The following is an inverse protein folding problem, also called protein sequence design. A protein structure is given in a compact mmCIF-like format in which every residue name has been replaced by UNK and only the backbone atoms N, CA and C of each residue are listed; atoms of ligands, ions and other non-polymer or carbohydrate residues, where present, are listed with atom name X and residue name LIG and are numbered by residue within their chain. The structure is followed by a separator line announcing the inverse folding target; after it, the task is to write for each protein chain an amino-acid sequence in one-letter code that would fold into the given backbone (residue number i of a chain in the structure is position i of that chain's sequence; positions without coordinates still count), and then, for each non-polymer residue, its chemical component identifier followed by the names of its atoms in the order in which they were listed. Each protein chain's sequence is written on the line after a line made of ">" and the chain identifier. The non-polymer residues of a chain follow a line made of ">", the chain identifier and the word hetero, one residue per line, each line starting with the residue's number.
data_IF_083296954476
#
_entry.id   IF_083296954476
#
_cell.length_a   1.000
_cell.length_b   1.000
_cell.length_c   1.000
_cell.angle_alpha   90.00
_cell.angle_beta   90.00
_cell.angle_gamma   90.00
#
_symmetry.space_group_name_H-M   'P 1'
#
loop_
_entity.id
_entity.type
_entity.pdbx_description
1 polymer ?
#
# COMPACT_ATOMS: atom_id res chain seq x y z
N UNK A 1 -11.13 -45.62 -20.60
CA UNK A 1 -10.09 -44.40 -21.57
C UNK A 1 -10.56 -43.22 -21.64
N UNK A 2 -10.20 -42.52 -21.65
CA UNK A 2 -10.02 -41.05 -21.90
C UNK A 2 -11.01 -39.81 -20.76
N UNK A 3 -10.85 -39.77 -19.44
CA UNK A 3 -10.52 -38.87 -18.18
C UNK A 3 -9.58 -38.24 -17.56
N UNK A 4 -8.09 -38.68 -17.71
CA UNK A 4 -7.24 -37.99 -17.42
C UNK A 4 -6.35 -36.94 -17.46
N UNK A 5 -7.10 -36.44 -19.21
CA UNK A 5 -6.61 -35.24 -19.51
C UNK A 5 -7.12 -33.69 -19.75
N UNK A 6 -8.51 -33.99 -19.09
CA UNK A 6 -9.25 -32.70 -18.65
C UNK A 6 -9.16 -31.72 -17.74
N UNK A 7 -7.34 -31.97 -17.20
CA UNK A 7 -7.40 -30.80 -16.12
C UNK A 7 -5.94 -30.95 -16.12
N UNK A 8 -4.97 -30.93 -16.98
CA UNK A 8 -3.73 -30.44 -17.20
C UNK A 8 -3.84 -29.20 -17.76
N UNK A 9 -3.19 -27.85 -17.48
CA UNK A 9 -2.77 -27.06 -18.05
C UNK A 9 -1.42 -27.36 -18.48
N UNK A 10 -1.16 -27.42 -20.00
CA UNK A 10 0.13 -27.76 -20.81
C UNK A 10 0.22 -26.50 -21.36
N UNK A 11 0.02 -25.63 -21.73
CA UNK A 11 0.25 -24.52 -22.45
C UNK A 11 -0.52 -23.21 -22.26
N UNK A 12 0.50 -22.23 -22.92
CA UNK A 12 0.08 -20.69 -22.80
C UNK A 12 0.48 -20.47 -23.97
N UNK A 13 -0.87 -19.52 -24.24
CA UNK A 13 -1.32 -18.91 -25.63
C UNK A 13 -0.55 -17.50 -25.08
N UNK A 14 0.72 -17.48 -26.10
CA UNK A 14 1.18 -16.05 -26.51
C UNK A 14 1.32 -15.06 -27.91
N UNK A 15 1.22 -13.72 -27.50
CA UNK A 15 0.90 -12.87 -28.70
C UNK A 15 2.06 -12.26 -28.65
N UNK A 16 2.73 -11.98 -30.00
CA UNK A 16 4.24 -10.91 -29.77
C UNK A 16 3.95 -10.51 -31.25
N UNK A 17 5.07 -9.63 -31.48
CA UNK A 17 4.79 -9.17 -33.06
C UNK A 17 5.01 -9.91 -34.18
N UNK A 18 5.28 -11.27 -33.62
CA UNK A 18 5.42 -11.98 -34.89
C UNK A 18 4.30 -13.13 -35.46
N UNK A 19 3.33 -12.63 -34.16
CA UNK A 19 1.92 -13.58 -34.02
C UNK A 19 1.70 -14.19 -32.89
N UNK A 20 0.51 -14.99 -32.94
CA UNK A 20 0.42 -15.69 -31.85
C UNK A 20 0.33 -17.40 -32.07
N UNK A 21 1.38 -18.04 -30.78
CA UNK A 21 1.25 -19.33 -31.09
C UNK A 21 1.24 -19.58 -29.47
N UNK A 22 1.39 -21.01 -29.28
CA UNK A 22 1.08 -21.59 -28.10
C UNK A 22 2.38 -22.27 -27.69
N UNK A 23 2.95 -22.14 -26.39
CA UNK A 23 4.45 -22.86 -25.49
C UNK A 23 3.78 -24.08 -24.40
N UNK A 24 4.21 -25.37 -25.01
CA UNK A 24 3.62 -26.15 -23.90
C UNK A 24 4.75 -26.13 -23.29
N UNK A 25 4.32 -26.72 -22.12
CA UNK A 25 5.06 -27.05 -20.59
C UNK A 25 4.94 -28.37 -20.71
N UNK A 26 6.08 -29.08 -20.37
CA UNK A 26 6.06 -30.50 -20.59
C UNK A 26 6.18 -30.68 -18.76
N UNK A 27 6.60 -30.18 -17.81
CA UNK A 27 5.66 -30.20 -16.22
C UNK A 27 4.99 -29.11 -15.89
N UNK A 28 4.51 -28.11 -16.42
CA UNK A 28 3.83 -27.43 -15.97
C UNK A 28 4.22 -25.96 -15.78
N UNK A 29 3.49 -24.77 -15.61
CA UNK A 29 3.42 -23.56 -15.74
C UNK A 29 3.05 -22.72 -14.54
N UNK A 30 3.99 -21.82 -14.80
CA UNK A 30 4.15 -21.17 -13.06
C UNK A 30 4.10 -19.67 -13.01
N UNK A 31 3.08 -19.17 -12.36
CA UNK A 31 2.60 -17.81 -12.66
C UNK A 31 3.26 -16.80 -11.46
N UNK A 32 3.87 -16.17 -12.15
CA UNK A 32 4.62 -15.15 -11.13
C UNK A 32 5.33 -13.83 -11.74
N UNK A 33 3.67 -13.55 -11.75
CA UNK A 33 3.44 -11.65 -12.22
C UNK A 33 2.78 -10.61 -12.11
N UNK A 34 3.37 -11.08 -10.49
CA UNK A 34 2.84 -10.16 -9.55
C UNK A 34 1.39 -9.74 -9.00
N UNK A 35 0.99 -8.40 -8.19
CA UNK A 35 0.08 -8.24 -8.05
C UNK A 35 -1.00 -8.05 -9.12
N UNK A 36 -2.29 -6.86 -8.70
CA UNK A 36 -2.44 -6.07 -9.73
C UNK A 36 -2.85 -4.54 -8.86
N UNK A 37 -2.19 -4.24 -8.31
CA UNK A 37 -2.20 -2.72 -7.67
C UNK A 37 -2.16 -1.67 -9.04
N UNK A 38 -1.49 -1.86 -10.29
CA UNK A 38 -1.44 -1.59 -11.23
C UNK A 38 -2.78 -1.23 -12.63
N UNK A 39 -3.75 -2.30 -12.11
CA UNK A 39 -4.82 -2.47 -12.78
C UNK A 39 -5.75 -1.55 -11.57
N UNK A 40 -6.35 -0.86 -13.06
CA UNK A 40 -7.60 -0.08 -12.44
C UNK A 40 -9.38 -1.13 -12.18
N UNK A 41 -9.40 -1.62 -13.19
CA UNK A 41 -10.14 -2.98 -12.85
C UNK A 41 -10.82 -3.47 -11.65
N UNK A 42 -9.28 -4.09 -11.59
CA UNK A 42 -9.29 -5.20 -10.39
C UNK A 42 -9.30 -4.43 -8.86
N UNK A 43 -8.69 -3.30 -9.07
CA UNK A 43 -8.46 -2.30 -7.52
C UNK A 43 -10.20 -1.61 -7.53
N UNK A 44 -11.00 -1.90 -8.39
CA UNK A 44 -12.24 -1.04 -8.26
C UNK A 44 -13.12 -2.16 -7.73
N UNK A 45 -12.84 -3.72 -8.46
CA UNK A 45 -13.51 -5.05 -8.44
C UNK A 45 -13.13 -5.44 -6.49
N UNK A 46 -12.05 -5.50 -6.70
CA UNK A 46 -11.27 -6.58 -5.35
C UNK A 46 -11.08 -5.32 -4.01
N UNK A 47 -10.89 -4.03 -4.18
CA UNK A 47 -9.99 -3.26 -3.08
C UNK A 47 -10.85 -1.42 -3.44
N UNK A 48 -11.84 -1.71 -3.82
CA UNK A 48 -12.60 0.08 -3.93
C UNK A 48 -12.36 0.74 -3.04
N UNK A 49 -11.66 0.97 -1.86
CA UNK A 49 -11.52 1.57 -0.89
C UNK A 49 -10.31 2.52 -1.14
N UNK A 50 -9.43 1.79 -1.94
CA UNK A 50 -8.04 1.94 -2.53
C UNK A 50 -8.10 2.39 -3.99
N UNK A 51 -8.73 2.34 -4.74
CA UNK A 51 -9.14 2.37 -6.01
C UNK A 51 -8.51 3.77 -6.50
N UNK A 52 -9.49 4.94 -5.82
CA UNK A 52 -9.02 6.60 -5.96
C UNK A 52 -7.68 6.60 -6.25
N UNK A 53 -6.44 5.78 -5.28
CA UNK A 53 -4.84 6.18 -5.08
C UNK A 53 -4.21 5.39 -5.98
N UNK A 54 -4.60 4.69 -7.00
CA UNK A 54 -4.08 3.65 -7.96
C UNK A 54 -2.68 4.70 -8.49
N UNK A 55 -3.02 5.61 -8.92
CA UNK A 55 -1.57 6.94 -9.57
C UNK A 55 -0.90 7.20 -8.53
N UNK A 56 -1.04 6.71 -6.82
CA UNK A 56 -0.13 6.85 -6.28
C UNK A 56 0.53 5.70 -5.53
N UNK A 57 -0.02 4.56 -6.59
CA UNK A 57 1.18 3.16 -5.74
C UNK A 57 2.34 3.07 -6.16
N UNK A 58 3.52 2.74 -5.85
CA UNK A 58 4.78 2.62 -5.72
C UNK A 58 4.88 0.93 -6.41
N UNK A 59 3.60 0.33 -6.91
CA UNK A 59 4.10 -0.93 -7.63
C UNK A 59 4.55 -0.71 -9.18
N UNK A 60 5.27 -1.74 -9.87
CA UNK A 60 5.42 -1.78 -10.95
C UNK A 60 4.26 -1.39 -11.88
N UNK A 61 4.23 -0.61 -13.33
CA UNK A 61 3.48 -0.47 -14.29
C UNK A 61 3.07 -1.98 -14.89
N UNK A 62 3.74 -3.21 -14.70
CA UNK A 62 3.30 -4.53 -15.12
C UNK A 62 2.62 -5.17 -13.81
N UNK A 63 2.40 -4.48 -12.40
CA UNK A 63 1.55 -5.44 -11.73
C UNK A 63 0.08 -4.95 -11.82
N UNK A 64 -0.54 -6.06 -13.35
CA UNK A 64 -1.79 -5.63 -13.89
C UNK A 64 -2.36 -6.85 -13.75
N UNK A 65 -2.62 -7.72 -12.86
CA UNK A 65 -3.35 -9.02 -12.56
C UNK A 65 -3.26 -10.18 -13.46
N UNK A 66 -2.84 -10.02 -14.43
CA UNK A 66 -2.85 -11.14 -15.40
C UNK A 66 -2.44 -12.42 -15.09
N UNK A 67 -1.56 -12.82 -14.60
CA UNK A 67 -1.39 -14.05 -13.84
C UNK A 67 -2.75 -14.34 -13.21
N UNK A 68 -3.11 -13.55 -12.01
CA UNK A 68 -4.57 -14.06 -11.53
C UNK A 68 -5.58 -14.22 -12.21
N UNK A 69 -5.29 -13.27 -13.37
CA UNK A 69 -7.19 -13.30 -14.26
C UNK A 69 -6.80 -14.82 -14.72
N UNK A 70 -5.57 -15.64 -15.41
CA UNK A 70 -5.26 -16.44 -16.55
C UNK A 70 -5.81 -17.38 -15.26
N UNK A 71 -5.42 -17.79 -13.76
CA UNK A 71 -5.63 -18.73 -13.14
C UNK A 71 -6.98 -19.18 -12.92
N UNK A 72 -7.99 -17.79 -12.67
CA UNK A 72 -9.36 -17.93 -12.77
C UNK A 72 -9.96 -18.21 -14.22
N UNK A 73 -9.38 -17.96 -15.27
CA UNK A 73 -10.03 -18.38 -16.46
C UNK A 73 -10.06 -19.92 -16.44
N UNK A 74 -9.15 -20.62 -16.11
CA UNK A 74 -8.94 -21.97 -16.05
C UNK A 74 -9.43 -22.51 -14.60
N UNK A 75 -10.12 -22.01 -13.79
CA UNK A 75 -10.79 -22.63 -12.79
C UNK A 75 -10.08 -22.25 -11.45
N UNK A 76 -8.89 -21.68 -11.63
CA UNK A 76 -8.48 -21.42 -10.05
C UNK A 76 -9.46 -20.26 -8.91
N UNK A 77 -9.07 -20.34 -7.83
CA UNK A 77 -9.72 -19.39 -6.96
C UNK A 77 -8.94 -18.45 -6.17
N UNK A 78 -9.51 -17.26 -6.53
CA UNK A 78 -9.05 -16.02 -5.88
C UNK A 78 -9.35 -16.13 -4.28
N UNK A 79 -8.37 -15.19 -3.26
CA UNK A 79 -8.97 -15.06 -2.28
C UNK A 79 -10.04 -13.98 -2.12
N UNK A 80 -10.93 -14.29 -0.87
CA UNK A 80 -11.91 -13.12 -0.78
C UNK A 80 -11.60 -11.92 0.23
N UNK A 81 -10.70 -11.87 0.51
CA UNK A 81 -10.27 -11.23 1.43
C UNK A 81 -9.21 -10.43 0.95
N UNK A 82 -8.69 -9.29 0.15
CA UNK A 82 -7.62 -9.27 -0.25
C UNK A 82 -7.36 -8.19 0.19
N UNK A 83 -6.12 -7.47 0.65
CA UNK A 83 -5.74 -6.00 1.14
C UNK A 83 -4.75 -5.27 -0.05
N UNK A 84 -3.97 -4.60 0.26
CA UNK A 84 -2.94 -3.65 -0.41
C UNK A 84 -1.36 -3.93 0.67
N UNK A 85 -0.80 -3.45 0.35
CA UNK A 85 1.02 -3.35 0.94
C UNK A 85 0.82 -2.30 1.41
N UNK A 86 0.81 -1.78 2.46
CA UNK A 86 0.71 -0.69 3.10
C UNK A 86 1.63 0.08 2.99
N UNK A 87 2.31 1.30 2.54
CA UNK A 87 3.89 2.06 2.56
C UNK A 87 3.53 3.30 3.20
N UNK A 88 2.17 3.42 4.05
CA UNK A 88 2.48 4.60 4.28
C UNK A 88 1.43 5.58 3.55
N UNK A 89 2.00 7.15 3.25
CA UNK A 89 1.28 7.78 2.54
C UNK A 89 3.10 8.49 1.87
N UNK A 90 1.99 9.65 0.65
CA UNK A 90 2.73 9.83 -0.46
C UNK A 90 2.11 11.30 -0.49
N UNK A 91 2.74 12.59 -1.06
CA UNK A 91 2.34 14.08 -1.31
C UNK A 91 2.35 13.34 -2.98
N UNK A 92 1.43 14.32 -3.55
CA UNK A 92 1.52 14.82 -5.18
C UNK A 92 2.59 16.00 -5.57
N UNK A 93 3.13 16.28 -4.45
CA UNK A 93 4.38 16.94 -5.05
C UNK A 93 5.37 16.04 -5.31
N UNK A 94 5.96 16.23 -5.81
CA UNK A 94 6.53 15.39 -6.84
C UNK A 94 8.44 15.62 -5.97
N UNK A 95 8.59 16.64 -5.77
CA UNK A 95 9.65 16.68 -5.08
C UNK A 95 9.72 16.13 -3.27
N UNK A 96 8.73 15.79 -2.80
CA UNK A 96 8.28 15.59 -1.22
C UNK A 96 8.05 14.43 -1.41
N UNK A 97 7.50 13.52 -2.57
CA UNK A 97 6.85 12.42 -2.31
C UNK A 97 7.62 10.93 -1.78
N UNK A 98 8.66 11.09 -1.82
CA UNK A 98 9.56 9.83 -1.44
C UNK A 98 10.24 10.50 -0.24
N UNK A 99 9.89 11.65 0.18
CA UNK A 99 10.09 12.03 1.26
C UNK A 99 9.27 11.35 2.71
N UNK A 100 7.67 11.77 1.98
CA UNK A 100 6.88 11.65 2.72
C UNK A 100 6.73 9.95 3.07
N UNK A 101 7.08 9.70 2.39
CA UNK A 101 7.36 7.81 2.52
C UNK A 101 8.53 7.54 3.18
N UNK A 102 9.39 7.70 3.28
CA UNK A 102 10.80 7.36 3.55
C UNK A 102 11.40 8.01 5.27
N UNK A 103 10.83 9.21 5.10
CA UNK A 103 10.98 10.08 6.54
C UNK A 103 10.06 10.70 7.39
N UNK A 104 9.97 10.25 9.21
CA UNK A 104 9.02 10.53 9.80
C UNK A 104 8.58 11.90 9.84
N UNK A 105 8.11 12.49 8.53
CA UNK A 105 6.99 13.41 9.17
C UNK A 105 5.82 12.65 9.52
N UNK A 106 5.30 11.85 9.52
CA UNK A 106 4.60 10.83 10.83
C UNK A 106 5.03 10.79 12.13
N UNK A 107 5.96 11.20 12.35
CA UNK A 107 6.59 11.32 13.87
C UNK A 107 6.03 12.85 14.57
N UNK A 108 5.39 13.63 13.95
CA UNK A 108 4.98 14.88 13.67
C UNK A 108 3.31 14.86 14.70
N UNK A 109 2.32 15.68 13.89
CA UNK A 109 0.83 15.82 13.71
C UNK A 109 0.62 15.36 12.46
N UNK A 110 -0.28 14.49 12.39
CA UNK A 110 -1.47 14.15 11.08
C UNK A 110 -2.51 15.20 10.88
N UNK A 111 -3.51 15.51 10.37
CA UNK A 111 -4.98 16.16 11.01
C UNK A 111 -5.39 15.84 9.67
N UNK A 112 -6.44 15.36 9.40
CA UNK A 112 -7.67 15.14 8.23
C UNK A 112 -8.26 16.10 7.96
N UNK A 113 -9.17 16.32 6.94
CA UNK A 113 -9.93 17.46 6.19
C UNK A 113 -10.51 18.35 7.43
N UNK A 114 -11.49 17.64 8.70
CA UNK A 114 -11.78 18.26 9.87
C UNK A 114 -10.65 19.02 10.55
N UNK A 115 -9.76 19.10 10.18
CA UNK A 115 -8.21 19.27 10.94
C UNK A 115 -7.96 18.85 12.30
N UNK A 116 -8.79 17.62 12.83
CA UNK A 116 -8.54 16.86 13.52
C UNK A 116 -7.52 15.76 13.77
N UNK A 117 -6.77 15.26 14.66
CA UNK A 117 -5.96 14.15 14.76
C UNK A 117 -6.71 12.91 14.84
N UNK A 118 -6.98 12.00 14.20
CA UNK A 118 -7.30 10.69 13.95
C UNK A 118 -6.75 9.25 13.96
N UNK A 119 -5.34 9.10 14.32
CA UNK A 119 -4.72 7.84 14.67
C UNK A 119 -3.43 8.20 15.68
N UNK A 120 -2.46 7.19 16.23
CA UNK A 120 -1.41 7.48 16.62
C UNK A 120 -0.38 7.42 15.85
N UNK A 121 0.45 8.54 15.31
CA UNK A 121 1.53 9.00 14.29
C UNK A 121 2.75 8.59 14.44
N UNK A 122 2.93 8.16 15.69
CA UNK A 122 3.92 7.02 16.42
C UNK A 122 4.60 5.89 15.78
N UNK A 123 3.00 5.05 15.44
CA UNK A 123 3.00 3.45 14.49
C UNK A 123 4.15 4.09 13.04
N UNK A 124 4.46 2.72 12.87
CA UNK A 124 4.94 2.75 11.60
C UNK A 124 4.02 3.16 10.43
N UNK A 125 4.56 3.66 9.28
CA UNK A 125 4.57 4.11 8.30
C UNK A 125 2.85 3.04 7.43
N UNK A 126 3.25 2.08 7.36
CA UNK A 126 2.01 1.03 7.02
C UNK A 126 0.41 1.29 8.09
N UNK A 127 0.62 1.82 8.73
CA UNK A 127 -1.05 2.35 10.19
C UNK A 127 -1.18 3.52 8.91
N UNK A 128 -0.65 4.40 9.00
CA UNK A 128 -0.78 5.54 7.98
C UNK A 128 -1.76 5.42 7.01
N UNK A 129 -1.38 4.06 6.14
CA UNK A 129 -2.12 3.45 5.28
C UNK A 129 -3.62 3.66 5.82
N UNK A 130 -3.54 2.73 6.36
CA UNK A 130 -5.31 1.82 7.03
C UNK A 130 -6.06 3.37 7.61
N UNK A 131 -5.43 4.04 8.13
CA UNK A 131 -5.75 5.44 9.09
C UNK A 131 -6.41 6.12 7.97
N UNK A 132 -5.70 6.70 6.79
CA UNK A 132 -5.88 7.43 5.78
C UNK A 132 -7.24 6.85 5.03
N UNK A 133 -6.88 5.89 4.85
CA UNK A 133 -8.23 4.77 3.60
C UNK A 133 -9.38 4.80 4.75
N UNK A 134 -9.65 4.90 5.83
CA UNK A 134 -10.70 5.32 6.45
C UNK A 134 -11.28 6.62 6.61
N UNK A 135 -10.68 7.81 6.10
CA UNK A 135 -11.09 8.63 6.60
C UNK A 135 -11.64 9.09 5.42
N UNK A 136 -13.03 10.03 5.44
CA UNK A 136 -14.05 10.52 4.37
C UNK A 136 -12.89 10.74 3.34
N UNK A 137 -12.05 11.29 2.68
CA UNK A 137 -11.53 11.70 1.47
C UNK A 137 -10.12 11.19 1.28
N UNK A 138 -9.24 10.11 2.35
CA UNK A 138 -8.62 9.69 2.06
C UNK A 138 -7.14 10.23 1.70
N UNK A 139 -7.65 11.99 2.40
CA UNK A 139 -6.49 13.08 2.42
C UNK A 139 -6.30 13.36 3.93
N UNK A 140 -5.14 13.65 4.34
CA UNK A 140 -4.56 14.19 5.69
C UNK A 140 -3.68 15.20 5.01
N UNK A 141 -3.12 16.12 6.43
CA UNK A 141 -2.13 16.76 6.70
C UNK A 141 -1.10 16.53 7.38
N UNK A 142 -0.11 17.02 7.21
CA UNK A 142 1.32 16.32 8.22
C UNK A 142 1.67 17.76 8.19
N UNK A 143 1.55 17.71 9.76
CA UNK A 143 2.02 19.30 10.15
C UNK A 143 3.50 19.33 10.63
N UNK A 144 4.41 20.06 10.22
CA UNK A 144 5.60 20.76 10.64
C UNK A 144 6.03 21.87 11.55
N UNK A 145 6.87 22.29 11.83
CA UNK A 145 7.40 23.85 12.14
C UNK A 145 9.16 23.64 11.85
N UNK A 146 9.58 25.22 12.03
CA UNK A 146 10.80 25.32 11.67
C UNK A 146 12.08 24.60 12.27
N UNK A 147 11.79 23.54 13.54
CA UNK A 147 12.72 23.04 13.90
C UNK A 147 12.30 21.52 13.51
N UNK A 148 11.85 21.22 12.39
CA UNK A 148 11.81 20.13 11.47
C UNK A 148 13.18 19.98 11.11
N UNK A 149 13.52 19.00 11.43
CA UNK A 149 15.36 18.46 10.55
C UNK A 149 14.79 18.87 8.93
N UNK A 150 13.25 18.60 8.53
CA UNK A 150 13.47 18.28 7.19
C UNK A 150 12.67 19.68 6.89
N UNK A 151 13.38 20.72 7.40
CA UNK A 151 12.09 22.39 7.27
C UNK A 151 12.79 23.11 5.73
N UNK A 152 14.12 22.91 5.93
CA UNK A 152 14.64 23.23 4.46
C UNK A 152 14.09 22.49 2.89
N UNK A 153 13.51 21.33 3.49
CA UNK A 153 13.17 20.42 2.00
C UNK A 153 11.67 21.08 2.16
N UNK A 154 10.99 21.00 3.12
CA UNK A 154 9.99 21.49 2.84
C UNK A 154 9.33 23.05 2.07
N UNK A 155 10.41 23.89 2.97
CA UNK A 155 10.54 25.53 2.33
C UNK A 155 10.78 25.91 0.77
N UNK A 156 12.08 24.45 0.13
CA UNK A 156 11.92 24.58 -1.15
C UNK A 156 10.83 23.60 -1.61
N UNK A 157 9.81 22.95 -1.10
CA UNK A 157 9.13 22.18 -1.56
C UNK A 157 7.39 23.07 -2.06
N UNK A 158 7.56 24.45 -1.04
CA UNK A 158 6.07 25.03 -0.77
C UNK A 158 5.51 25.66 -2.45
N UNK A 159 4.37 25.08 -3.02
CA UNK A 159 3.83 25.33 -4.04
C UNK A 159 2.23 25.77 -3.79
N UNK A 160 1.87 25.97 -2.82
CA UNK A 160 0.57 26.91 -2.32
C UNK A 160 -0.49 25.83 -2.11
N UNK A 161 -0.23 24.74 -2.60
CA UNK A 161 -1.40 23.29 -2.51
C UNK A 161 -1.24 22.25 -2.06
N UNK A 162 0.29 21.75 -2.49
CA UNK A 162 0.82 20.40 -1.74
C UNK A 162 1.02 20.74 -0.33
N UNK A 163 2.35 22.04 -0.35
CA UNK A 163 2.82 22.15 0.34
C UNK A 163 2.71 23.54 0.96
N UNK A 164 2.35 23.80 2.12
CA UNK A 164 2.12 25.65 2.44
C UNK A 164 2.55 25.80 3.54
N UNK A 165 2.97 27.13 3.28
CA UNK A 165 3.74 27.80 4.71
C UNK A 165 3.20 28.58 5.05
N UNK A 166 3.42 28.71 6.66
CA UNK A 166 2.75 30.23 7.02
C UNK A 166 3.59 30.93 8.68
N UNK A 167 2.87 31.87 9.00
CA UNK A 167 4.03 32.72 10.47
C UNK A 167 3.02 32.52 11.42
N UNK A 168 1.67 31.91 11.46
CA UNK A 168 1.17 31.46 12.31
C UNK A 168 0.03 30.27 12.00
N UNK A 169 -0.82 29.65 12.68
CA UNK A 169 -1.58 28.19 12.94
C UNK A 169 -3.03 29.06 11.85
N UNK A 170 -3.45 29.70 11.81
CA UNK A 170 -4.79 30.32 11.57
C UNK A 170 -4.53 30.63 9.96
N UNK A 171 -3.47 31.03 9.70
CA UNK A 171 -3.03 31.38 8.54
C UNK A 171 -2.83 30.22 7.84
N UNK A 172 -2.01 28.74 8.47
CA UNK A 172 -2.15 27.99 7.86
C UNK A 172 -3.22 27.09 7.83
N UNK A 173 -4.29 27.00 8.27
CA UNK A 173 -5.54 26.81 8.46
C UNK A 173 -6.06 27.05 7.24
N UNK A 174 -6.01 28.32 7.02
CA UNK A 174 -6.48 29.24 5.87
C UNK A 174 -6.02 28.57 4.59
N UNK A 175 -4.64 28.32 4.26
CA UNK A 175 -4.24 27.98 2.86
C UNK A 175 -4.39 26.25 2.89
N UNK A 176 -4.87 25.17 4.31
CA UNK A 176 -5.27 24.30 4.33
C UNK A 176 -6.76 23.69 3.73
N UNK A 177 -7.48 25.41 3.56
CA UNK A 177 -9.19 25.08 3.86
C UNK A 177 -9.34 24.25 4.81
N UNK A 178 -8.94 24.60 5.95
CA UNK A 178 -9.79 23.88 6.77
C UNK A 178 -10.14 24.88 8.08
N UNK A 179 -10.72 24.51 8.97
CA UNK A 179 -11.30 25.23 10.29
C UNK A 179 -10.03 25.72 10.68
N UNK A 180 -9.67 26.82 11.25
CA UNK A 180 -9.23 27.78 11.76
C UNK A 180 -8.94 27.24 13.37
N UNK A 181 -10.27 27.51 14.18
CA UNK A 181 -10.18 27.12 15.71
C UNK A 181 -10.24 25.40 15.66
N UNK A 182 -11.06 24.86 15.15
CA UNK A 182 -10.34 23.37 15.23
C UNK A 182 -8.75 23.46 15.08
N UNK A 183 -8.46 23.76 13.75
CA UNK A 183 -6.70 23.50 13.35
C UNK A 183 -5.78 24.02 15.31
N UNK A 184 -6.47 25.19 15.64
CA UNK A 184 -5.68 26.15 16.50
C UNK A 184 -5.89 25.15 17.99
N UNK A 185 -7.15 24.68 18.30
CA UNK A 185 -7.17 23.99 18.82
C UNK A 185 -6.40 21.84 19.23
N UNK A 186 -6.72 21.63 17.98
CA UNK A 186 -5.67 20.51 18.09
C UNK A 186 -4.42 20.51 18.43
N UNK A 187 -3.65 21.51 17.59
CA UNK A 187 -2.34 22.21 18.05
C UNK A 187 -2.17 22.14 19.20
N UNK A 188 -2.97 22.53 19.78
CA UNK A 188 -2.44 23.34 21.54
C UNK A 188 -2.83 22.09 22.11
N UNK A 189 -3.83 20.94 22.08
CA UNK A 189 -3.84 19.54 22.58
C UNK A 189 -3.12 18.91 22.63
N UNK A 190 -2.39 18.68 21.36
CA UNK A 190 -1.03 18.17 20.87
C UNK A 190 0.15 18.81 21.44
N UNK A 191 0.64 19.75 21.76
CA UNK A 191 1.29 20.78 22.01
C UNK A 191 1.43 20.47 23.60
N UNK A 192 0.29 20.12 24.68
CA UNK A 192 0.24 19.91 26.10
C UNK A 192 0.18 18.37 26.24
N UNK A 193 -0.12 17.28 25.42
CA UNK A 193 0.55 16.11 24.89
C UNK A 193 1.66 15.99 25.28
N UNK A 194 2.69 16.89 24.08
CA UNK A 194 4.26 17.10 23.81
C UNK A 194 5.15 17.49 25.47
N UNK A 195 4.30 18.61 25.88
CA UNK A 195 4.79 19.14 27.18
C UNK A 195 4.59 18.22 28.58
N UNK A 196 3.56 17.27 28.73
CA UNK A 196 3.25 16.05 29.79
C UNK A 196 3.76 14.64 29.04
N UNK A 197 4.65 14.65 28.07
CA UNK A 197 4.69 13.29 28.08
C UNK A 197 3.88 12.38 27.62
N UNK A 198 2.74 12.77 27.83
CA UNK A 198 1.48 12.00 27.71
C UNK A 198 0.25 12.42 26.78
N UNK A 199 0.16 11.49 25.63
CA UNK A 199 -0.74 11.83 24.48
C UNK A 199 -2.10 10.98 24.83
N UNK A 200 -3.50 11.79 25.43
CA UNK A 200 -4.31 11.05 26.08
C UNK A 200 -5.59 11.02 25.25
N UNK A 201 -5.08 11.61 23.88
CA UNK A 201 -5.92 10.92 22.83
C UNK A 201 -5.74 9.89 21.50
N UNK A 202 -4.75 9.44 21.76
CA UNK A 202 -3.98 8.00 20.58
C UNK A 202 -2.93 7.20 21.44
N UNK A 203 -2.45 7.80 22.39
CA UNK A 203 -1.43 7.19 22.96
C UNK A 203 -0.32 7.06 22.52
N UNK A 204 0.65 8.27 22.21
CA UNK A 204 1.44 8.43 20.82
C UNK A 204 2.69 8.52 22.32
N UNK A 205 3.74 7.23 21.77
CA UNK A 205 4.68 7.39 22.68
C UNK A 205 5.63 8.30 23.35
N UNK A 206 5.82 8.93 24.43
CA UNK A 206 6.93 10.39 25.01
C UNK A 206 7.72 10.10 23.75
N UNK A 207 8.73 9.99 23.43
CA UNK A 207 9.45 9.60 22.46
C UNK A 207 9.19 9.76 21.06
N UNK A 208 8.09 10.28 20.48
CA UNK A 208 7.91 10.14 19.02
C UNK A 208 6.74 11.10 19.41
N UNK A 209 6.70 12.18 20.60
CA UNK A 209 6.22 13.77 20.84
C UNK A 209 6.77 14.72 20.70
N UNK A 210 6.34 15.59 19.48
CA UNK A 210 7.49 16.69 19.19
C UNK A 210 6.50 18.09 18.91
N UNK A 211 6.90 18.99 19.79
CA UNK A 211 5.83 20.42 20.13
C UNK A 211 6.00 20.73 18.72
N UNK A 212 4.60 21.70 17.88
CA UNK A 212 4.69 22.42 16.96
C UNK A 212 4.40 23.89 17.30
N UNK A 213 5.38 24.39 17.66
CA UNK A 213 4.92 25.80 18.49
C UNK A 213 6.57 26.69 17.88
N UNK A 214 7.07 26.65 16.57
CA UNK A 214 8.21 27.34 16.42
C UNK A 214 7.88 27.97 14.78
N UNK A 215 7.17 28.67 14.61
CA UNK A 215 7.27 30.01 13.10
C UNK A 215 8.36 29.77 12.17
N UNK A 216 8.34 29.34 11.10
CA UNK A 216 7.28 29.17 9.91
C UNK A 216 6.98 27.54 10.72
N UNK A 217 5.71 27.35 10.42
CA UNK A 217 4.46 26.42 10.77
C UNK A 217 4.87 25.86 9.26
N UNK A 218 4.79 24.51 8.28
CA UNK A 218 4.15 24.21 7.31
C UNK A 218 2.84 22.89 7.57
N UNK A 219 2.40 22.56 6.30
CA UNK A 219 1.25 21.62 6.29
C UNK A 219 1.69 21.12 4.93
N UNK A 220 1.95 19.68 4.89
CA UNK A 220 2.29 18.81 3.87
C UNK A 220 1.13 17.78 3.32
N UNK A 221 0.25 18.13 2.28
CA UNK A 221 -1.14 17.49 1.61
C UNK A 221 -0.56 15.76 1.59
N UNK A 222 -1.27 14.84 1.75
CA UNK A 222 -0.76 13.19 2.09
C UNK A 222 -2.26 12.48 1.61
N UNK A 223 -1.82 11.75 1.21
CA UNK A 223 -2.51 10.38 0.47
C UNK A 223 -2.44 9.18 0.81
N UNK A 224 -3.22 8.30 0.47
CA UNK A 224 -3.27 7.27 0.74
C UNK A 224 -1.18 6.27 -0.27
N UNK A 225 -0.99 5.67 0.13
CA UNK A 225 0.41 5.07 -0.41
C UNK A 225 0.27 3.70 -0.75
N UNK A 226 0.25 2.82 -1.37
CA UNK A 226 0.41 1.47 -1.33
C UNK A 226 1.53 1.61 -2.02
N UNK A 227 2.06 -0.09 -2.09
CA UNK A 227 3.25 -0.74 -2.86
C UNK A 227 3.21 -1.88 -3.38
N UNK A 228 1.95 -2.60 -3.52
CA UNK A 228 1.54 -3.58 -4.51
C UNK A 228 0.09 -4.48 -3.50
N UNK A 229 -0.31 -5.32 -4.15
CA UNK A 229 -1.82 -6.47 -3.52
C UNK A 229 -1.00 -7.54 -2.37
N UNK A 230 -1.87 -7.42 -1.40
CA UNK A 230 -2.07 -9.07 -0.63
C UNK A 230 -3.08 -9.58 -0.95
N UNK A 231 -2.75 -10.73 -1.83
CA UNK A 231 -4.13 -10.84 -2.27
C UNK A 231 -3.60 -12.24 -3.44
N UNK A 232 -4.42 -12.79 -4.16
CA UNK A 232 -3.93 -13.69 -5.22
C UNK A 232 -4.55 -14.85 -5.27
N UNK A 233 -4.33 -15.92 -6.22
CA UNK A 233 -5.02 -17.24 -6.35
C UNK A 233 -4.35 -18.48 -5.10
N UNK A 234 -5.30 -19.26 -4.83
CA UNK A 234 -5.43 -20.30 -3.88
C UNK A 234 -4.33 -21.07 -4.07
N UNK A 235 -3.46 -21.59 -3.26
CA UNK A 235 -2.78 -22.58 -3.52
C UNK A 235 -2.87 -23.07 -2.03
N UNK A 236 -1.45 -24.84 -2.25
CA UNK A 236 -1.50 -25.31 -1.56
C UNK A 236 -0.36 -25.38 -1.00
N UNK A 237 0.43 -25.57 -0.05
CA UNK A 237 1.68 -25.60 0.66
C UNK A 237 2.67 -26.31 -0.55
N UNK A 238 2.66 -26.77 -1.80
CA UNK A 238 3.23 -27.10 -2.87
C UNK A 238 3.13 -26.16 -4.11
N UNK A 239 2.70 -25.09 -3.42
CA UNK A 239 2.20 -23.79 -4.48
C UNK A 239 1.37 -24.20 -5.67
N UNK A 240 0.53 -25.33 -6.20
CA UNK A 240 -0.38 -25.89 -6.96
C UNK A 240 -1.65 -24.53 -6.48
N UNK A 241 -2.20 -24.73 -7.46
CA UNK A 241 -3.31 -23.82 -7.95
C UNK A 241 -4.60 -24.07 -7.51
N UNK A 242 -5.73 -23.98 -6.55
CA UNK A 242 -6.56 -25.03 -6.13
C UNK A 242 -7.69 -24.18 -7.32
N UNK A 243 -8.59 -25.45 -6.86
CA UNK A 243 -9.87 -24.74 -7.77
C UNK A 243 -11.06 -24.75 -6.09
N UNK A 244 -12.40 -24.39 -6.64
CA UNK A 244 -13.78 -23.99 -5.27
C UNK A 244 -13.69 -25.59 -4.66
N UNK A 245 -13.41 -26.29 -4.77
CA UNK A 245 -13.48 -27.75 -4.40
C UNK A 245 -12.07 -28.51 -3.17
N UNK A 246 -11.22 -27.63 -3.54
CA UNK A 246 -9.98 -27.94 -3.00
C UNK A 246 -9.39 -28.39 -3.57
N UNK A 247 -9.74 -28.82 -5.07
CA UNK A 247 -8.63 -30.36 -5.98
C UNK A 247 -7.83 -29.43 -6.24
N UNK A 248 -6.35 -29.69 -6.60
CA UNK A 248 -5.64 -28.71 -7.79
C UNK A 248 -6.17 -29.07 -9.04
N UNK A 249 -5.13 -27.44 -9.90
CA UNK A 249 -5.03 -27.48 -11.13
C UNK A 249 -3.53 -27.98 -11.32
N UNK A 250 -4.06 -29.77 -11.60
CA UNK A 250 -2.56 -29.93 -12.73
C UNK A 250 -1.62 -29.20 -13.43
N UNK A 251 -0.66 -29.35 -12.80
CA UNK A 251 0.43 -28.31 -13.63
C UNK A 251 0.21 -26.65 -13.80
N UNK A 252 -0.49 -26.32 -13.03
CA UNK A 252 -0.54 -25.06 -12.44
C UNK A 252 -0.24 -24.35 -11.31
N UNK A 253 0.90 -23.42 -11.21
CA UNK A 253 1.85 -23.55 -9.65
C UNK A 253 1.41 -22.07 -9.72
N UNK A 254 1.56 -21.16 -8.54
CA UNK A 254 1.51 -19.73 -8.13
C UNK A 254 2.21 -19.67 -7.28
N UNK A 255 3.29 -18.53 -7.52
CA UNK A 255 3.96 -17.72 -6.70
C UNK A 255 4.26 -16.22 -5.80
N UNK A 256 5.18 -15.77 -5.52
CA UNK A 256 5.58 -14.34 -5.10
C UNK A 256 4.37 -13.68 -4.54
N UNK A 257 3.68 -12.70 -5.32
CA UNK A 257 2.53 -11.78 -5.07
C UNK A 257 1.64 -12.20 -5.72
N UNK A 258 1.70 -12.79 -6.58
CA UNK A 258 0.33 -13.87 -7.24
C UNK A 258 -0.18 -14.94 -6.38
N UNK A 259 0.34 -14.98 -5.38
CA UNK A 259 -0.61 -15.88 -4.30
C UNK A 259 0.07 -15.41 -2.74
N UNK A 260 0.07 -14.23 -2.49
CA UNK A 260 0.90 -14.06 -1.24
C UNK A 260 -0.29 -13.81 -0.03
N UNK A 261 -1.52 -13.94 -0.21
CA UNK A 261 -2.55 -13.66 0.84
C UNK A 261 -2.39 -14.41 2.00
N UNK A 262 -1.79 -15.89 1.86
CA UNK A 262 -1.81 -16.62 3.41
C UNK A 262 -0.23 -16.49 3.91
N UNK A 263 0.18 -15.41 3.45
CA UNK A 263 1.79 -15.11 3.87
C UNK A 263 1.59 -13.86 5.14
N UNK A 264 0.56 -13.12 4.95
CA UNK A 264 -0.13 -11.91 5.32
C UNK A 264 -0.91 -11.75 6.07
N UNK A 265 -1.34 -12.22 7.14
CA UNK A 265 -2.49 -12.09 8.32
C UNK A 265 -3.37 -11.16 8.29
N UNK A 266 -2.67 -9.64 9.00
CA UNK A 266 -3.02 -8.29 9.26
C UNK A 266 -2.06 -7.67 9.28
N UNK A 267 -0.78 -7.57 8.82
CA UNK A 267 0.33 -6.69 8.41
C UNK A 267 1.24 -7.12 7.23
N UNK A 268 1.95 -5.90 7.24
CA UNK A 268 3.01 -6.31 5.87
C UNK A 268 4.21 -6.42 6.87
N UNK A 269 5.39 -7.27 6.61
CA UNK A 269 6.89 -6.54 6.83
C UNK A 269 7.36 -6.66 5.88
N UNK A 270 8.65 -5.28 6.03
CA UNK A 270 9.41 -5.38 5.04
C UNK A 270 10.52 -6.21 4.78
N UNK A 271 10.73 -6.37 3.68
CA UNK A 271 11.65 -7.43 3.19
C UNK A 271 10.70 -8.79 2.86
N UNK A 272 9.48 -9.04 3.74
CA UNK A 272 8.72 -10.59 3.26
C UNK A 272 8.25 -10.73 2.20
N UNK A 273 8.07 -9.67 1.23
CA UNK A 273 7.63 -9.86 0.27
C UNK A 273 8.79 -10.69 -0.97
N UNK A 274 10.13 -10.32 -1.08
CA UNK A 274 10.72 -10.79 -1.12
C UNK A 274 11.34 -12.06 -1.04
N UNK A 275 11.45 -12.48 0.27
CA UNK A 275 11.57 -13.46 1.03
C UNK A 275 10.77 -14.51 0.86
N UNK A 276 9.27 -14.12 0.79
CA UNK A 276 8.40 -15.23 0.27
C UNK A 276 8.17 -15.62 -1.40
N UNK A 277 8.97 -14.32 -2.42
CA UNK A 277 9.03 -14.45 -3.50
C UNK A 277 10.15 -15.68 -3.46
N UNK A 278 11.05 -15.62 -3.27
CA UNK A 278 12.44 -16.46 -3.55
C UNK A 278 11.94 -18.19 -2.89
N UNK A 279 11.27 -17.83 -1.64
CA UNK A 279 10.83 -19.06 -1.11
C UNK A 279 9.76 -20.15 -1.97
N UNK A 280 8.89 -19.45 -2.30
CA UNK A 280 7.97 -20.23 -2.86
C UNK A 280 8.41 -20.52 -4.24
N UNK A 281 9.05 -19.82 -5.16
CA UNK A 281 9.88 -20.15 -6.35
C UNK A 281 10.88 -21.59 -5.94
N UNK A 282 11.63 -21.16 -4.87
CA UNK A 282 12.28 -22.63 -4.74
C UNK A 282 11.62 -23.91 -4.88
N UNK A 283 10.08 -24.00 -4.15
CA UNK A 283 9.91 -24.81 -3.61
C UNK A 283 8.50 -25.29 -4.71
N UNK A 284 8.73 -24.25 -5.31
CA UNK A 284 8.05 -24.50 -7.00
C UNK A 284 8.89 -25.28 -7.69
N UNK A 285 10.20 -25.21 -8.12
CA UNK A 285 10.94 -25.11 -8.80
C UNK A 285 11.60 -27.07 -8.24
N UNK A 286 11.29 -27.07 -6.93
CA UNK A 286 11.76 -28.47 -6.77
C UNK A 286 11.25 -29.65 -7.00
N UNK A 287 9.45 -28.87 -6.94
CA UNK A 287 8.22 -29.40 -7.08
C UNK A 287 8.23 -30.41 -8.93
N UNK A 288 8.38 -28.93 -9.49
CA UNK A 288 8.85 -29.59 -10.58
C UNK A 288 9.67 -30.48 -11.41
N UNK A 289 10.28 -30.51 -10.11
CA UNK A 289 11.89 -31.46 -10.93
C UNK A 289 11.91 -33.09 -10.46
N UNK A 290 10.47 -33.61 -9.26
CA UNK A 290 10.37 -34.40 -9.03
C UNK A 290 9.34 -35.29 -10.47
#
# INVERSE_FOLDING_TARGET
>A
LCCEHLFHVPDVAVKDASGSYDVYASRGVVLATGGFAASEPMMREYLPQFADWIDLTTAGAGDTGDGMQMALDVGGVFYNDPYVIPLGSTSRNGSIAGFCMSVNLWGRMVVNSKAQRFFNEGYMPYQATVALSRTEDGIAWALGDSKFAGAALLDAAVDGTEVVKADTIEELAALMGVDADTLVKSVETYNTACATGNDTEFGKGASNLTAIDAAPYYAVRIYVCTGGTIAGVKTNLDFQVLREDGSVINGLYAGGETSNREMYAYAYSSGSGVGYALASGRQIGMNLMK
#
